data_IF_553618212356
#
_entry.id   IF_553618212356
#
_cell.length_a   1.000
_cell.length_b   1.000
_cell.length_c   1.000
_cell.angle_alpha   90.00
_cell.angle_beta   90.00
_cell.angle_gamma   90.00
#
_symmetry.space_group_name_H-M   'P 1'
#
loop_
_entity.id
_entity.type
_entity.pdbx_description
1 polymer ?
#
# COMPACT_ATOMS: atom_id res chain seq x y z
N UNK A 1 28.55 -9.21 -14.19
CA UNK A 1 28.21 -8.50 -15.86
C UNK A 1 26.71 -9.03 -15.53
N UNK A 2 26.04 -8.89 -14.94
CA UNK A 2 24.31 -9.75 -15.34
C UNK A 2 23.16 -8.48 -15.06
N UNK A 3 23.79 -7.06 -15.01
CA UNK A 3 22.65 -5.93 -15.26
C UNK A 3 21.69 -5.38 -16.29
N UNK A 4 22.44 -6.16 -17.77
CA UNK A 4 22.38 -5.33 -19.11
C UNK A 4 20.96 -6.01 -19.46
N UNK A 5 20.93 -7.46 -19.32
CA UNK A 5 19.90 -8.55 -19.69
C UNK A 5 18.58 -8.03 -18.71
N UNK A 6 18.44 -8.17 -17.39
CA UNK A 6 17.33 -7.61 -16.44
C UNK A 6 16.60 -6.78 -16.85
N UNK A 7 17.43 -5.32 -17.62
CA UNK A 7 16.86 -4.33 -17.92
C UNK A 7 16.40 -4.50 -18.99
N UNK A 8 16.45 -5.20 -20.02
CA UNK A 8 15.77 -5.50 -21.96
C UNK A 8 14.59 -6.23 -21.17
N UNK A 9 14.55 -7.41 -20.28
CA UNK A 9 13.29 -8.29 -19.58
C UNK A 9 12.01 -7.22 -19.25
N UNK A 10 12.87 -6.39 -18.41
CA UNK A 10 11.74 -5.10 -17.67
C UNK A 10 11.19 -4.40 -18.62
N UNK A 11 11.93 -4.15 -19.53
CA UNK A 11 11.44 -3.29 -20.87
C UNK A 11 9.97 -3.94 -21.70
N UNK A 12 10.38 -5.11 -21.96
CA UNK A 12 9.43 -5.94 -23.23
C UNK A 12 7.98 -6.31 -22.04
N UNK A 13 8.21 -6.16 -20.92
CA UNK A 13 7.10 -7.00 -20.21
C UNK A 13 6.52 -5.81 -19.94
N UNK A 14 6.91 -4.61 -19.83
CA UNK A 14 5.96 -3.12 -19.76
C UNK A 14 5.92 -2.42 -20.90
N UNK A 15 6.64 -2.54 -22.05
CA UNK A 15 5.83 -2.33 -23.17
C UNK A 15 4.86 -3.14 -23.98
N UNK A 16 4.74 -4.42 -23.08
CA UNK A 16 3.71 -5.66 -23.47
C UNK A 16 2.08 -4.88 -22.61
N UNK A 17 2.43 -4.44 -21.37
CA UNK A 17 1.37 -3.51 -20.61
C UNK A 17 0.76 -2.22 -21.58
N UNK A 18 1.58 -1.85 -22.24
CA UNK A 18 1.98 0.11 -22.84
C UNK A 18 1.01 -0.46 -24.06
N UNK A 19 2.02 -1.27 -24.96
CA UNK A 19 1.14 -1.68 -25.82
C UNK A 19 -0.46 -2.02 -26.64
N UNK A 20 -1.27 -2.06 -25.27
CA UNK A 20 -2.56 -2.70 -24.91
C UNK A 20 -2.96 -1.29 -24.72
N UNK A 21 -2.32 -0.26 -24.35
CA UNK A 21 -3.09 0.87 -24.50
C UNK A 21 -3.25 1.98 -25.91
N UNK A 22 -2.07 1.80 -26.36
CA UNK A 22 -2.20 2.64 -27.76
C UNK A 22 -3.53 2.93 -28.42
N UNK A 23 -3.89 1.64 -28.51
CA UNK A 23 -5.50 1.33 -29.19
C UNK A 23 -6.68 1.72 -28.77
N UNK A 24 -6.51 2.25 -28.06
CA UNK A 24 -7.97 2.52 -27.03
C UNK A 24 -8.05 4.40 -26.99
N UNK A 25 -6.60 5.15 -26.74
CA UNK A 25 -7.04 6.18 -26.52
C UNK A 25 -7.41 7.04 -27.34
N UNK A 26 -7.48 6.83 -28.58
CA UNK A 26 -8.24 7.30 -29.95
C UNK A 26 -9.87 7.76 -29.95
N UNK A 27 -10.44 7.30 -28.78
CA UNK A 27 -11.92 7.50 -29.15
C UNK A 27 -12.52 7.98 -27.52
N UNK A 28 -11.72 8.99 -26.89
CA UNK A 28 -12.00 9.65 -25.86
C UNK A 28 -11.77 11.12 -25.56
N UNK A 29 -10.54 11.69 -26.97
CA UNK A 29 -10.78 12.81 -27.50
C UNK A 29 -11.48 13.49 -28.21
N UNK A 30 -13.04 14.38 -27.90
CA UNK A 30 -13.25 15.14 -28.33
C UNK A 30 -14.42 15.58 -26.90
N UNK A 31 -14.32 17.16 -26.70
CA UNK A 31 -15.50 17.96 -25.96
C UNK A 31 -14.50 18.59 -25.24
N UNK A 32 -13.87 19.67 -25.20
CA UNK A 32 -13.23 20.72 -24.53
C UNK A 32 -13.58 22.33 -25.37
N UNK A 33 -14.58 22.84 -25.04
CA UNK A 33 -14.26 23.87 -25.73
C UNK A 33 -13.11 24.95 -24.81
N UNK A 34 -12.34 25.88 -25.56
CA UNK A 34 -12.33 26.95 -25.12
C UNK A 34 -12.72 28.14 -25.24
N UNK A 35 -13.27 28.51 -23.86
CA UNK A 35 -13.78 29.93 -23.50
C UNK A 35 -12.61 30.68 -23.34
N UNK A 36 -12.27 31.55 -23.75
CA UNK A 36 -11.29 32.86 -23.82
C UNK A 36 -11.78 33.96 -22.90
N UNK A 37 -11.49 33.81 -21.37
CA UNK A 37 -11.42 34.85 -20.63
C UNK A 37 -10.10 35.94 -19.85
N UNK A 38 -9.82 36.69 -20.71
CA UNK A 38 -8.67 37.60 -20.50
C UNK A 38 -8.91 38.25 -19.27
N UNK A 39 -8.27 37.83 -18.26
CA UNK A 39 -7.85 38.56 -16.85
C UNK A 39 -6.57 38.80 -15.85
N UNK A 40 -5.39 40.11 -16.65
CA UNK A 40 -4.51 40.06 -16.72
C UNK A 40 -4.08 40.58 -14.77
N UNK A 41 -5.31 39.90 -13.91
CA UNK A 41 -4.59 40.07 -12.13
C UNK A 41 -4.22 38.29 -12.15
N UNK A 42 -4.10 37.42 -13.09
CA UNK A 42 -3.60 36.12 -12.53
C UNK A 42 -2.39 35.64 -12.14
N UNK A 43 -1.27 36.44 -12.25
CA UNK A 43 -0.05 36.00 -12.57
C UNK A 43 0.70 36.45 -11.53
N UNK A 44 0.37 36.88 -10.35
CA UNK A 44 0.64 36.94 -9.05
C UNK A 44 0.39 35.98 -7.91
N UNK A 45 -0.55 35.22 -8.39
CA UNK A 45 -0.89 34.21 -7.65
C UNK A 45 -0.78 32.83 -8.02
N UNK A 46 -0.16 32.80 -9.03
CA UNK A 46 -0.05 31.27 -10.12
C UNK A 46 2.14 31.40 -9.64
N UNK A 47 2.83 32.35 -9.60
CA UNK A 47 3.95 32.33 -9.15
C UNK A 47 4.15 32.04 -7.37
N UNK A 48 3.36 32.52 -6.77
CA UNK A 48 3.59 32.03 -5.34
C UNK A 48 3.06 30.66 -4.58
N UNK A 49 1.89 30.23 -5.63
CA UNK A 49 1.91 28.54 -5.70
C UNK A 49 3.07 28.21 -6.03
N UNK A 50 3.32 27.51 -6.61
CA UNK A 50 4.67 27.03 -7.48
C UNK A 50 5.63 27.13 -6.68
N UNK A 51 6.42 27.81 -5.96
CA UNK A 51 6.97 28.41 -4.98
C UNK A 51 6.92 27.30 -3.52
N UNK A 52 5.96 26.54 -2.99
CA UNK A 52 5.02 26.22 -2.71
C UNK A 52 5.43 24.11 -2.29
N UNK A 53 5.34 23.89 -3.29
CA UNK A 53 5.56 22.56 -3.55
C UNK A 53 6.63 21.89 -3.42
N UNK A 54 6.51 20.68 -2.28
CA UNK A 54 7.59 19.94 -1.60
C UNK A 54 8.73 19.16 -2.78
N UNK A 55 9.58 19.32 -2.88
CA UNK A 55 11.08 18.95 -3.86
C UNK A 55 11.09 17.43 -3.82
N UNK A 56 10.72 16.54 -2.64
CA UNK A 56 10.78 15.76 -2.56
C UNK A 56 9.38 14.54 -1.71
N UNK A 57 9.60 13.10 -1.90
CA UNK A 57 8.55 12.61 -1.47
C UNK A 57 8.50 12.48 0.62
N UNK A 58 10.13 12.65 0.49
CA UNK A 58 10.48 12.49 2.09
C UNK A 58 9.13 14.21 2.99
N UNK A 59 9.80 15.23 1.59
CA UNK A 59 8.99 16.38 2.23
C UNK A 59 7.90 16.54 1.86
N UNK A 60 7.32 15.79 0.85
CA UNK A 60 5.55 15.70 0.58
C UNK A 60 5.18 14.37 1.90
N UNK A 61 5.89 13.86 2.51
CA UNK A 61 5.72 13.41 3.93
C UNK A 61 5.06 14.43 4.83
N UNK A 62 5.94 15.33 5.27
CA UNK A 62 5.57 16.49 6.34
C UNK A 62 4.62 17.40 6.08
N UNK A 63 4.95 18.06 4.71
CA UNK A 63 3.69 18.43 3.89
C UNK A 63 2.40 17.98 3.88
N UNK A 64 2.09 16.84 3.93
CA UNK A 64 0.98 16.22 3.83
C UNK A 64 0.18 15.98 5.25
N UNK A 65 1.18 15.85 5.92
CA UNK A 65 0.72 15.93 7.81
C UNK A 65 1.00 17.14 8.58
N UNK A 66 1.29 18.18 7.63
CA UNK A 66 0.84 19.71 8.08
C UNK A 66 -0.03 20.11 7.86
N UNK A 67 -0.46 20.49 6.48
CA UNK A 67 -1.81 20.86 6.00
C UNK A 67 -2.92 19.77 5.67
N UNK A 68 -2.85 18.53 5.97
CA UNK A 68 -3.96 17.88 5.74
C UNK A 68 -4.21 16.99 6.97
N UNK A 69 -3.52 16.97 7.68
CA UNK A 69 -3.91 16.45 9.14
C UNK A 69 -5.19 15.68 9.22
N UNK A 70 -6.12 16.60 9.18
CA UNK A 70 -7.31 15.89 9.65
C UNK A 70 -7.84 15.33 8.79
N UNK A 71 -7.80 15.41 7.47
CA UNK A 71 -7.83 14.58 6.64
C UNK A 71 -7.33 12.98 6.86
N UNK A 72 -6.48 12.67 7.03
CA UNK A 72 -5.62 11.46 7.61
C UNK A 72 -6.02 11.12 8.85
N UNK A 73 -6.48 11.63 9.57
CA UNK A 73 -7.69 11.51 11.09
C UNK A 73 -8.93 10.98 10.18
N UNK A 74 -9.77 11.66 9.17
CA UNK A 74 -10.87 11.04 8.99
C UNK A 74 -10.83 9.50 8.16
N UNK A 75 -9.94 9.96 7.07
CA UNK A 75 -9.26 8.49 6.30
C UNK A 75 -9.26 7.21 7.09
N UNK A 76 -8.62 7.81 8.37
CA UNK A 76 -7.73 6.47 9.21
C UNK A 76 -9.27 5.86 10.11
N UNK A 77 -10.03 6.65 10.13
CA UNK A 77 -11.84 6.44 10.68
C UNK A 77 -12.21 5.55 9.70
N UNK A 78 -12.47 5.98 8.31
CA UNK A 78 -13.07 5.68 7.78
C UNK A 78 -12.26 4.03 7.12
N UNK A 79 -10.55 3.90 7.35
CA UNK A 79 -10.79 2.29 7.20
C UNK A 79 -11.05 1.74 8.05
N UNK A 80 -10.98 2.36 9.32
CA UNK A 80 -10.68 1.33 10.59
C UNK A 80 -12.63 0.65 11.20
N UNK A 81 -13.78 1.84 10.28
CA UNK A 81 -15.14 1.15 10.29
C UNK A 81 -14.86 -0.43 9.33
N UNK A 82 -14.08 -0.27 8.43
CA UNK A 82 -13.68 -1.45 7.88
C UNK A 82 -12.99 -2.79 8.67
N UNK A 83 -12.68 -2.23 9.40
CA UNK A 83 -11.17 -3.34 10.18
C UNK A 83 -12.47 -3.28 11.33
N UNK A 84 -13.22 -3.42 11.41
CA UNK A 84 -14.50 -3.19 12.88
C UNK A 84 -14.58 -4.91 12.67
N UNK A 85 -15.10 -5.34 11.71
CA UNK A 85 -15.49 -7.16 11.79
C UNK A 85 -14.06 -7.70 12.39
N UNK A 86 -12.77 -7.36 11.78
CA UNK A 86 -11.79 -7.90 11.87
C UNK A 86 -11.24 -7.97 13.61
N UNK A 87 -11.16 -7.00 13.80
CA UNK A 87 -10.80 -6.29 14.97
C UNK A 87 -11.68 -7.11 16.54
N UNK A 88 -13.27 -7.34 15.94
CA UNK A 88 -14.35 -7.68 17.17
C UNK A 88 -14.03 -9.45 16.89
N UNK A 89 -13.65 -9.86 15.53
CA UNK A 89 -12.96 -11.20 15.81
C UNK A 89 -12.04 -11.32 16.79
N UNK A 90 -10.87 -10.70 16.46
CA UNK A 90 -9.75 -11.00 17.25
C UNK A 90 -9.83 -10.73 18.87
N UNK A 91 -10.73 -9.67 19.08
CA UNK A 91 -10.86 -9.82 20.40
C UNK A 91 -12.10 -10.60 21.20
N UNK A 92 -12.76 -11.55 20.33
CA UNK A 92 -13.39 -12.58 20.72
C UNK A 92 -12.78 -13.53 21.15
N UNK A 93 -12.08 -14.13 20.04
CA UNK A 93 -11.28 -14.97 19.74
C UNK A 93 -9.74 -15.13 21.08
N UNK A 94 -9.65 -13.94 21.87
CA UNK A 94 -8.78 -13.63 22.85
C UNK A 94 -9.23 -13.57 24.16
N UNK A 95 -10.67 -13.60 24.34
CA UNK A 95 -11.80 -13.28 25.26
C UNK A 95 -12.48 -14.86 25.55
N UNK A 96 -12.36 -15.55 24.62
CA UNK A 96 -12.87 -17.23 24.51
C UNK A 96 -11.89 -17.85 25.02
N UNK A 97 -11.87 -18.13 26.42
CA UNK A 97 -10.93 -19.13 26.88
C UNK A 97 -10.78 -20.36 26.60
N UNK A 98 -11.74 -21.19 25.70
CA UNK A 98 -12.20 -22.20 25.59
C UNK A 98 -11.14 -22.31 24.34
N UNK A 99 -10.75 -21.53 23.14
CA UNK A 99 -10.25 -21.55 21.87
C UNK A 99 -8.74 -21.43 22.68
N UNK A 100 -8.14 -21.15 23.76
CA UNK A 100 -7.24 -20.73 24.37
C UNK A 100 -6.27 -22.03 25.23
N UNK A 101 -6.73 -22.68 25.91
CA UNK A 101 -6.53 -23.95 26.72
C UNK A 101 -6.27 -24.80 25.71
N UNK A 102 -6.01 -25.09 24.81
CA UNK A 102 -5.76 -26.65 24.05
C UNK A 102 -5.18 -25.54 22.16
N UNK A 103 -3.65 -25.23 22.25
CA UNK A 103 -2.98 -24.76 20.95
C UNK A 103 -3.35 -26.41 20.04
N UNK A 104 -4.49 -26.15 19.24
CA UNK A 104 -4.92 -27.75 18.40
C UNK A 104 -4.86 -26.77 17.49
N UNK A 105 -4.40 -27.47 16.36
CA UNK A 105 -4.95 -27.02 14.72
C UNK A 105 -6.07 -26.99 14.58
N UNK A 106 -6.95 -27.62 15.07
CA UNK A 106 -8.82 -27.04 14.68
C UNK A 106 -8.77 -25.69 15.56
N UNK A 107 -8.19 -25.00 16.62
CA UNK A 107 -8.28 -23.57 17.08
C UNK A 107 -7.78 -22.39 16.16
N UNK A 108 -6.16 -23.11 15.82
CA UNK A 108 -5.43 -22.19 14.93
C UNK A 108 -6.01 -21.91 12.94
N UNK A 109 -6.48 -23.52 12.81
CA UNK A 109 -7.82 -23.01 11.63
C UNK A 109 -8.84 -21.65 11.61
N UNK A 110 -9.47 -22.14 13.02
CA UNK A 110 -10.63 -21.40 13.21
C UNK A 110 -10.60 -19.57 13.52
N UNK A 111 -9.64 -19.52 14.07
CA UNK A 111 -9.11 -18.23 14.32
C UNK A 111 -8.46 -17.66 13.41
N UNK A 112 -7.70 -17.99 12.74
CA UNK A 112 -6.49 -17.50 11.45
C UNK A 112 -7.30 -18.03 10.37
N UNK A 113 -8.42 -18.59 10.37
CA UNK A 113 -9.09 -18.59 9.16
C UNK A 113 -10.00 -18.00 8.97
N UNK A 114 -10.78 -17.40 10.08
CA UNK A 114 -11.69 -16.44 10.23
C UNK A 114 -10.87 -15.04 10.07
N UNK A 115 -9.68 -14.91 10.24
CA UNK A 115 -8.92 -13.61 10.33
C UNK A 115 -8.81 -13.86 8.65
N UNK A 116 -8.62 -14.82 7.55
CA UNK A 116 -8.52 -14.92 6.06
C UNK A 116 -9.71 -14.18 5.56
N UNK A 117 -10.70 -14.63 6.14
CA UNK A 117 -11.84 -14.18 5.66
C UNK A 117 -12.44 -12.92 5.93
N UNK A 118 -11.74 -12.41 6.88
CA UNK A 118 -12.44 -10.78 7.03
C UNK A 118 -11.38 -9.75 6.70
N UNK A 119 -9.86 -9.79 6.44
CA UNK A 119 -9.17 -9.41 5.74
C UNK A 119 -9.65 -8.87 4.96
N UNK A 120 -10.48 -9.41 3.72
CA UNK A 120 -10.81 -8.59 2.86
C UNK A 120 -11.84 -7.26 2.68
N UNK A 121 -12.43 -7.37 3.60
CA UNK A 121 -13.14 -6.54 4.27
C UNK A 121 -12.52 -5.44 4.71
N UNK A 122 -11.18 -5.51 5.65
CA UNK A 122 -10.43 -4.34 5.80
C UNK A 122 -9.59 -3.69 4.45
N UNK A 123 -9.17 -5.48 3.55
CA UNK A 123 -8.56 -3.78 2.36
C UNK A 123 -9.55 -3.27 1.53
N UNK A 124 -10.81 -3.65 1.72
CA UNK A 124 -11.91 -2.33 0.77
C UNK A 124 -11.52 -1.13 1.29
N UNK A 125 -11.02 -0.81 3.37
CA UNK A 125 -10.29 0.19 3.30
C UNK A 125 -9.08 0.39 3.05
N UNK A 126 -8.62 0.04 3.00
CA UNK A 126 -7.25 0.67 2.23
C UNK A 126 -7.46 0.74 1.20
N UNK A 127 -7.90 0.41 -0.02
CA UNK A 127 -8.25 0.39 -1.23
C UNK A 127 -8.78 2.08 -1.45
N UNK A 128 -9.67 2.49 -0.46
CA UNK A 128 -10.61 3.72 -0.33
C UNK A 128 -9.47 4.88 0.13
N UNK A 129 -8.41 4.67 1.05
CA UNK A 129 -7.08 5.65 1.80
C UNK A 129 -6.53 5.69 0.78
N UNK A 130 -6.17 4.79 -0.11
CA UNK A 130 -4.77 4.61 -0.72
C UNK A 130 -5.17 5.37 -2.31
N UNK A 131 -6.06 5.54 -2.86
CA UNK A 131 -6.85 6.29 -3.95
C UNK A 131 -7.00 7.98 -3.43
N UNK A 132 -7.39 8.03 -2.23
CA UNK A 132 -7.91 9.32 -1.78
C UNK A 132 -6.59 10.07 -1.85
N UNK A 133 -5.36 9.17 -0.99
CA UNK A 133 -4.41 9.85 -0.81
C UNK A 133 -3.09 9.72 -1.91
N UNK A 134 -3.78 9.32 -3.01
CA UNK A 134 -2.88 9.00 -4.77
C UNK A 134 -3.26 10.78 -4.76
N UNK A 135 -4.75 10.82 -5.10
CA UNK A 135 -4.97 11.68 -5.70
C UNK A 135 -4.68 13.39 -4.53
N UNK A 136 -4.45 13.69 -3.37
CA UNK A 136 -3.70 14.04 -2.42
C UNK A 136 -2.41 14.31 -2.89
N UNK A 137 -1.66 13.15 -2.79
CA UNK A 137 -0.13 13.81 -3.02
C UNK A 137 0.09 14.03 -4.75
N UNK A 138 -0.92 13.89 -5.65
CA UNK A 138 -0.77 13.97 -6.99
C UNK A 138 -1.24 15.55 -6.90
N UNK A 139 -1.85 16.07 -6.09
CA UNK A 139 -2.19 17.75 -5.82
C UNK A 139 -3.67 17.71 -7.00
N UNK A 140 -4.48 16.71 -7.49
CA UNK A 140 -5.35 16.67 -8.28
C UNK A 140 -6.98 17.15 -7.42
N UNK A 141 -6.52 18.02 -6.49
CA UNK A 141 -8.16 17.93 -5.32
C UNK A 141 -8.42 16.89 -5.04
N UNK A 142 -8.82 16.63 -3.55
CA UNK A 142 -9.26 15.00 -3.10
C UNK A 142 -10.14 15.79 -2.34
N UNK A 143 -11.34 14.68 -2.53
CA UNK A 143 -12.84 14.92 -1.29
C UNK A 143 -12.83 13.22 -0.51
N UNK A 144 -12.16 13.61 0.38
CA UNK A 144 -12.12 12.57 1.30
C UNK A 144 -13.53 11.48 1.55
N UNK A 145 -14.43 11.83 0.87
CA UNK A 145 -15.91 11.08 1.24
C UNK A 145 -15.71 10.58 -0.21
N UNK A 146 -15.82 10.93 -1.74
CA UNK A 146 -16.23 11.22 -2.60
C UNK A 146 -15.05 9.99 -3.56
N UNK A 147 -13.83 10.07 -2.90
CA UNK A 147 -13.18 9.65 -3.24
C UNK A 147 -12.39 8.78 -3.08
N UNK A 148 -12.84 8.25 -1.82
CA UNK A 148 -12.74 7.30 -0.57
C UNK A 148 -13.27 5.87 -1.06
N UNK A 149 -14.96 6.31 -1.50
CA UNK A 149 -15.93 5.76 -2.12
C UNK A 149 -15.46 5.03 -3.73
N UNK A 150 -15.02 6.25 -4.07
CA UNK A 150 -14.71 5.84 -5.60
C UNK A 150 -13.47 4.95 -5.56
N UNK A 151 -12.42 5.03 -4.84
CA UNK A 151 -11.61 4.09 -4.43
C UNK A 151 -12.19 2.14 -4.78
N UNK A 152 -12.97 2.43 -3.60
CA UNK A 152 -13.44 0.93 -3.12
C UNK A 152 -14.28 0.72 -4.29
N UNK A 153 -15.08 1.48 -4.75
CA UNK A 153 -15.95 0.92 -6.10
C UNK A 153 -15.15 0.77 -7.13
N UNK A 154 -13.97 1.37 -7.55
CA UNK A 154 -13.41 0.72 -9.18
C UNK A 154 -12.15 -0.22 -8.93
N UNK A 155 -11.57 -0.53 -7.16
CA UNK A 155 -10.37 -1.27 -7.48
C UNK A 155 -11.06 -2.62 -6.21
N UNK A 156 -11.95 -2.15 -5.56
CA UNK A 156 -12.37 -2.74 -4.20
C UNK A 156 -12.01 -4.38 -4.72
N UNK A 157 -12.76 -5.15 -5.51
CA UNK A 157 -13.11 -6.70 -6.11
C UNK A 157 -11.18 -7.01 -6.05
N UNK A 158 -10.38 -5.81 -6.63
CA UNK A 158 -8.21 -6.39 -6.60
C UNK A 158 -8.47 -6.41 -5.24
N UNK A 159 -8.45 -5.49 -4.36
CA UNK A 159 -8.04 -5.40 -3.23
C UNK A 159 -8.37 -6.13 -1.80
N UNK A 160 -9.67 -7.15 -2.36
CA UNK A 160 -10.15 -7.77 -1.10
C UNK A 160 -9.35 -9.20 -1.97
N UNK A 161 -9.22 -9.85 -2.92
CA UNK A 161 -8.60 -10.57 -3.52
C UNK A 161 -6.97 -10.51 -2.84
N UNK A 162 -6.34 -9.63 -2.86
CA UNK A 162 -5.09 -9.01 -2.21
C UNK A 162 -5.25 -9.30 -0.55
N UNK A 163 -6.48 -8.88 0.04
CA UNK A 163 -6.72 -8.86 1.69
C UNK A 163 -6.74 -10.11 2.00
N UNK A 164 -7.87 -11.19 0.86
CA UNK A 164 -7.77 -12.51 1.09
C UNK A 164 -6.27 -13.47 1.17
N UNK A 165 -5.65 -13.29 0.21
CA UNK A 165 -4.22 -13.74 0.04
C UNK A 165 -3.22 -13.48 1.02
N UNK A 166 -3.43 -12.10 1.68
CA UNK A 166 -2.56 -11.82 2.86
C UNK A 166 -3.18 -12.87 3.73
N UNK A 167 -4.44 -13.04 4.07
CA UNK A 167 -5.17 -13.63 5.27
C UNK A 167 -4.84 -15.19 5.17
N UNK A 168 -4.52 -15.78 4.19
CA UNK A 168 -4.32 -17.23 3.56
C UNK A 168 -2.72 -17.21 4.00
N UNK A 169 -1.77 -16.28 3.70
CA UNK A 169 -0.72 -16.23 4.00
C UNK A 169 0.01 -16.48 5.38
N UNK A 170 -1.20 -15.74 6.30
CA UNK A 170 -0.70 -15.36 7.28
C UNK A 170 -1.70 -16.90 8.36
N UNK A 171 -2.63 -17.34 7.56
CA UNK A 171 -3.15 -18.61 8.24
C UNK A 171 -2.33 -20.26 8.29
N UNK A 172 -1.20 -19.37 6.72
CA UNK A 172 -0.23 -20.76 6.62
C UNK A 172 0.68 -20.64 7.94
N UNK A 173 1.33 -19.44 7.51
CA UNK A 173 2.25 -18.87 9.19
C UNK A 173 1.79 -19.38 10.49
N UNK A 174 0.50 -19.34 10.93
CA UNK A 174 0.14 -19.59 11.85
C UNK A 174 -0.57 -21.22 12.03
N UNK A 175 0.04 -22.25 11.21
CA UNK A 175 -0.07 -23.52 11.23
C UNK A 175 1.05 -24.12 11.02
N UNK A 176 1.99 -23.74 10.58
CA UNK A 176 3.07 -23.70 10.61
C UNK A 176 3.75 -23.20 12.07
N UNK A 177 3.73 -22.66 12.46
CA UNK A 177 3.73 -22.23 14.24
C UNK A 177 3.26 -23.46 15.20
N UNK A 178 1.44 -23.59 14.88
CA UNK A 178 0.95 -24.84 15.57
C UNK A 178 1.74 -25.89 15.35
N UNK A 179 1.96 -26.26 13.88
CA UNK A 179 2.67 -28.09 13.50
C UNK A 179 3.88 -28.18 14.29
N UNK A 180 4.75 -26.74 14.43
CA UNK A 180 6.47 -27.10 15.45
C UNK A 180 5.90 -27.01 16.87
N UNK A 181 4.64 -26.27 17.48
CA UNK A 181 4.45 -26.66 18.80
C UNK A 181 3.93 -28.13 18.85
N UNK A 182 3.08 -28.20 18.16
CA UNK A 182 2.08 -29.76 18.60
C UNK A 182 3.54 -30.94 18.36
N UNK A 183 4.43 -30.91 17.65
CA UNK A 183 6.01 -31.38 17.66
C UNK A 183 6.62 -31.54 19.08
N UNK A 184 6.75 -30.63 19.58
CA UNK A 184 7.05 -30.69 20.79
C UNK A 184 9.01 -31.05 20.77
N UNK A 185 9.21 -31.73 21.60
CA UNK A 185 10.91 -31.70 21.35
C UNK A 185 11.49 -32.72 20.41
N UNK A 186 10.64 -33.27 19.30
CA UNK A 186 10.93 -33.75 18.04
C UNK A 186 11.50 -32.93 17.08
N UNK A 187 11.72 -31.56 17.28
CA UNK A 187 12.38 -30.61 16.44
C UNK A 187 13.24 -29.91 17.53
N UNK A 188 14.76 -29.85 16.43
CA UNK A 188 15.55 -28.88 17.56
C UNK A 188 15.28 -27.28 17.66
N UNK A 189 14.96 -26.62 18.81
CA UNK A 189 14.11 -25.31 19.11
C UNK A 189 15.06 -24.06 18.19
N UNK A 190 16.10 -24.33 17.89
CA UNK A 190 17.24 -23.14 16.69
C UNK A 190 16.36 -23.69 15.24
N UNK A 191 16.02 -24.92 15.22
CA UNK A 191 15.77 -25.22 13.47
C UNK A 191 13.88 -24.89 13.67
N UNK A 192 12.81 -24.60 14.78
CA UNK A 192 12.21 -24.26 15.49
C UNK A 192 12.02 -22.93 14.88
N UNK A 193 13.15 -22.38 15.55
CA UNK A 193 13.24 -20.58 15.68
C UNK A 193 13.20 -19.89 14.28
N UNK A 194 14.45 -20.79 13.59
CA UNK A 194 14.66 -20.17 12.36
C UNK A 194 13.61 -20.94 11.38
N UNK A 195 12.68 -21.70 11.14
CA UNK A 195 11.58 -21.33 10.62
C UNK A 195 10.54 -20.63 10.68
N UNK A 196 10.71 -20.46 12.02
CA UNK A 196 9.11 -19.58 12.53
C UNK A 196 9.83 -17.74 12.10
N UNK A 197 11.00 -17.76 12.14
CA UNK A 197 11.86 -16.54 11.85
C UNK A 197 11.54 -16.12 9.73
N UNK A 198 12.09 -17.14 9.24
CA UNK A 198 12.15 -17.04 7.66
C UNK A 198 10.25 -17.00 7.46
N UNK A 199 9.57 -17.82 7.71
CA UNK A 199 8.05 -17.39 7.88
C UNK A 199 7.62 -16.24 7.91
N UNK A 200 7.69 -15.38 8.99
CA UNK A 200 7.82 -14.10 9.05
C UNK A 200 8.11 -13.27 8.38
N UNK A 201 9.59 -13.38 7.58
CA UNK A 201 10.30 -12.80 6.72
C UNK A 201 9.35 -12.74 5.50
N UNK A 202 9.01 -14.04 4.84
CA UNK A 202 8.56 -14.08 3.77
C UNK A 202 6.83 -13.34 3.77
N UNK A 203 6.32 -13.92 4.97
CA UNK A 203 5.01 -12.93 5.43
C UNK A 203 5.28 -11.57 4.79
N UNK A 204 6.30 -11.02 5.55
CA UNK A 204 6.21 -9.57 5.45
C UNK A 204 6.79 -9.01 3.84
N UNK A 205 7.59 -9.81 3.33
CA UNK A 205 8.17 -9.77 2.45
C UNK A 205 7.15 -9.89 0.92
N UNK A 206 5.95 -11.05 1.10
CA UNK A 206 5.01 -11.25 0.13
C UNK A 206 3.66 -9.48 0.25
N UNK A 207 3.75 -9.02 1.60
CA UNK A 207 2.94 -8.12 2.22
C UNK A 207 3.45 -6.90 1.46
N UNK A 208 4.71 -6.41 1.58
CA UNK A 208 5.55 -5.61 0.91
C UNK A 208 4.94 -5.82 -0.67
N UNK A 209 5.19 -6.85 -1.16
CA UNK A 209 5.05 -6.79 -2.44
C UNK A 209 3.67 -6.69 -2.86
N UNK A 210 2.04 -6.77 -2.00
CA UNK A 210 1.16 -6.77 -2.54
C UNK A 210 0.51 -5.06 -2.01
N UNK A 211 1.59 -4.70 -1.52
CA UNK A 211 1.81 -2.79 -1.30
C UNK A 211 1.76 -2.29 -2.27
N UNK A 212 2.89 -2.86 -3.41
CA UNK A 212 3.24 -2.67 -4.34
C UNK A 212 2.07 -2.48 -5.77
N UNK A 213 1.33 -3.71 -5.79
CA UNK A 213 0.95 -4.10 -6.64
C UNK A 213 -0.53 -3.43 -6.27
N UNK A 214 -1.23 -3.09 -5.45
CA UNK A 214 -2.13 -2.28 -4.73
C UNK A 214 -1.82 -0.98 -5.52
N UNK A 215 -0.59 -0.30 -4.99
CA UNK A 215 -0.46 1.19 -5.82
C UNK A 215 -0.37 0.83 -7.58
N UNK A 216 0.26 -0.37 -7.81
CA UNK A 216 0.22 -0.18 -9.54
C UNK A 216 -1.32 -0.61 -10.06
N UNK A 217 -2.54 -1.21 -9.56
CA UNK A 217 -3.57 -1.36 -10.00
C UNK A 217 -4.33 -0.03 -9.53
N UNK A 218 -3.87 1.29 -8.60
CA UNK A 218 -4.55 2.30 -8.50
C UNK A 218 -4.32 3.05 -9.51
N UNK A 219 -3.09 3.25 -10.59
CA UNK A 219 -2.27 3.94 -11.09
C UNK A 219 -2.28 3.70 -12.44
N UNK A 220 -1.97 2.07 -12.80
CA UNK A 220 -1.82 2.04 -13.95
C UNK A 220 -3.13 0.78 -14.52
N UNK A 221 -3.33 0.74 -15.85
CA UNK A 221 -4.24 -0.17 -16.21
C UNK A 221 -3.05 -1.78 -16.31
N UNK A 222 -3.68 -2.73 -16.55
CA UNK A 222 -3.11 -3.85 -16.54
C UNK A 222 -4.25 -5.20 -15.49
N UNK A 223 -3.54 -6.41 -15.70
CA UNK A 223 -4.12 -7.47 -15.07
C UNK A 223 -3.57 -7.81 -13.90
N UNK A 224 -4.55 -8.23 -13.02
CA UNK A 224 -4.04 -8.77 -11.43
C UNK A 224 -2.57 -9.46 -11.39
N UNK A 225 -2.36 -10.69 -11.92
CA UNK A 225 -1.33 -11.22 -12.82
C UNK A 225 0.12 -10.54 -13.16
N UNK A 226 -0.21 -9.80 -13.51
CA UNK A 226 0.83 -9.08 -14.87
C UNK A 226 1.48 -7.72 -13.78
N UNK A 227 0.46 -7.24 -13.21
CA UNK A 227 0.61 -6.01 -11.78
C UNK A 227 1.42 -6.77 -10.63
N UNK A 228 1.01 -8.27 -10.73
CA UNK A 228 1.72 -9.16 -9.50
C UNK A 228 3.40 -9.48 -9.85
N UNK A 229 3.55 -9.60 -11.18
CA UNK A 229 4.88 -9.96 -11.40
C UNK A 229 5.60 -8.55 -11.61
N UNK A 230 5.21 -7.60 -11.87
CA UNK A 230 5.79 -6.26 -11.73
C UNK A 230 5.92 -5.70 -10.30
N UNK A 231 4.98 -5.96 -9.48
CA UNK A 231 5.76 -5.65 -8.12
C UNK A 231 6.46 -6.43 -7.29
N UNK A 232 6.66 -8.03 -8.01
CA UNK A 232 7.23 -9.00 -7.67
C UNK A 232 8.62 -8.05 -7.84
N UNK A 233 9.22 -7.80 -9.13
CA UNK A 233 10.12 -7.44 -9.82
C UNK A 233 10.98 -6.37 -8.88
N UNK A 234 10.08 -4.92 -9.00
CA UNK A 234 10.10 -4.03 -8.49
C UNK A 234 10.54 -4.34 -6.86
N UNK A 235 9.60 -5.05 -6.25
CA UNK A 235 9.45 -5.10 -4.43
C UNK A 235 11.45 -5.68 -4.03
N UNK A 236 11.11 -7.11 -5.15
CA UNK A 236 13.01 -7.62 -4.70
C UNK A 236 13.69 -7.03 -4.99
N UNK A 237 13.83 -6.03 -5.96
CA UNK A 237 15.08 -4.82 -6.64
C UNK A 237 15.50 -3.87 -5.36
N UNK A 238 14.20 -3.18 -4.80
CA UNK A 238 13.94 -1.99 -4.00
C UNK A 238 13.80 -2.64 -2.47
N UNK A 239 14.01 -3.95 -2.11
CA UNK A 239 13.93 -4.32 -1.04
C UNK A 239 14.41 -3.66 0.09
N UNK A 240 15.80 -3.60 0.13
CA UNK A 240 16.54 -2.80 0.87
C UNK A 240 16.08 -1.49 1.23
N UNK A 241 15.58 -1.32 0.52
CA UNK A 241 15.79 0.83 0.41
C UNK A 241 13.64 0.67 1.37
N UNK A 242 12.69 -0.32 0.87
CA UNK A 242 11.77 -0.12 1.55
C UNK A 242 11.61 -0.91 2.57
N UNK A 243 12.31 -1.66 3.48
CA UNK A 243 11.84 -2.52 4.58
C UNK A 243 11.65 -1.85 5.93
N UNK A 244 12.00 -0.36 5.74
CA UNK A 244 11.93 0.43 7.02
C UNK A 244 10.96 1.01 6.50
N UNK A 245 10.15 1.29 5.86
CA UNK A 245 9.06 2.14 5.39
C UNK A 245 7.65 0.76 5.76
N UNK A 246 8.27 -0.37 5.14
CA UNK A 246 7.16 -1.36 5.64
C UNK A 246 6.55 -1.69 7.13
N UNK A 247 8.27 -1.70 7.85
CA UNK A 247 8.40 -2.19 9.45
C UNK A 247 7.59 -1.06 10.05
N UNK A 248 7.76 0.04 9.86
CA UNK A 248 6.60 1.58 9.91
C UNK A 248 5.34 1.23 10.06
N UNK A 249 5.07 0.99 8.43
CA UNK A 249 3.79 0.75 8.15
C UNK A 249 2.74 -0.80 9.09
N UNK A 250 3.93 -1.33 9.30
CA UNK A 250 3.38 -2.71 10.00
C UNK A 250 3.64 -2.71 11.62
N UNK A 251 3.88 -1.44 12.07
CA UNK A 251 4.43 -1.44 13.63
C UNK A 251 3.22 -1.78 14.54
N UNK A 252 1.59 -1.55 14.24
CA UNK A 252 0.41 -2.02 14.71
C UNK A 252 0.21 -3.23 14.77
N UNK A 253 0.50 -4.08 13.45
CA UNK A 253 0.39 -5.25 13.15
C UNK A 253 1.37 -6.45 14.35
N UNK A 254 2.45 -5.57 14.21
CA UNK A 254 3.44 -6.27 15.33
C UNK A 254 3.38 -6.19 16.51
N UNK A 255 2.87 -5.29 17.10
CA UNK A 255 2.54 -4.90 18.49
C UNK A 255 1.51 -5.84 18.77
N UNK A 256 0.60 -5.86 17.24
CA UNK A 256 -0.71 -7.04 17.83
C UNK A 256 -0.01 -8.23 18.26
N UNK A 257 1.13 -8.87 16.76
CA UNK A 257 1.57 -10.21 16.82
C UNK A 257 1.85 -10.79 17.93
N UNK A 258 3.44 -9.40 18.48
CA UNK A 258 4.01 -9.62 19.61
C UNK A 258 3.72 -9.35 21.30
N UNK A 259 2.58 -8.35 21.22
CA UNK A 259 2.29 -7.41 22.79
C UNK A 259 0.67 -8.36 22.87
N UNK A 260 0.82 -9.36 24.23
CA UNK A 260 -0.37 -10.34 24.39
C UNK A 260 -0.98 -9.06 25.10
N UNK A 261 -2.42 -9.40 25.31
CA UNK A 261 -3.46 -8.16 26.52
C UNK A 261 -4.74 -7.31 25.61
N UNK A 262 -5.55 -7.54 26.26
CA UNK A 262 -6.77 -6.74 25.91
C UNK A 262 -6.35 -5.46 25.71
N UNK A 263 -5.90 -5.01 26.59
CA UNK A 263 -5.35 -3.40 26.78
C UNK A 263 -4.86 -3.06 25.67
N UNK A 264 -3.76 -3.87 25.84
CA UNK A 264 -2.53 -3.59 24.45
C UNK A 264 -3.59 -3.24 23.26
N UNK A 265 -4.13 -4.68 22.89
CA UNK A 265 -5.02 -4.42 21.42
C UNK A 265 -6.05 -3.35 21.77
N UNK A 266 -6.56 -2.97 22.45
CA UNK A 266 -7.17 -1.99 22.66
C UNK A 266 -6.92 -0.28 22.33
N UNK A 267 -5.63 -0.14 23.19
CA UNK A 267 -4.89 0.73 22.94
C UNK A 267 -4.62 0.78 21.28
N UNK A 268 -3.96 0.04 20.56
CA UNK A 268 -3.34 0.11 19.33
C UNK A 268 -4.68 -0.01 18.48
N UNK A 269 -5.38 -0.66 18.75
CA UNK A 269 -7.17 0.12 17.65
C UNK A 269 -6.91 1.20 18.13
N UNK A 270 -7.09 1.76 19.16
CA UNK A 270 -7.47 3.35 18.89
C UNK A 270 -6.56 4.32 18.22
N UNK A 271 -5.51 4.00 18.65
CA UNK A 271 -4.32 4.41 17.93
C UNK A 271 -4.77 4.36 16.12
N UNK A 272 -4.99 3.00 15.87
CA UNK A 272 -4.98 2.62 14.50
C UNK A 272 -6.46 3.83 13.96
N UNK A 273 -7.40 3.37 14.35
CA UNK A 273 -8.99 4.46 14.46
C UNK A 273 -8.38 6.04 14.41
N UNK A 274 -7.46 6.75 15.03
CA UNK A 274 -7.59 7.98 15.19
C UNK A 274 -6.52 8.01 13.91
N UNK A 275 -5.45 7.90 13.43
CA UNK A 275 -4.41 8.31 12.54
C UNK A 275 -3.64 6.88 12.01
N UNK A 276 -3.46 5.96 12.59
CA UNK A 276 -2.33 4.74 12.17
C UNK A 276 -2.58 4.30 10.63
N UNK A 277 -4.21 4.21 10.46
CA UNK A 277 -4.15 3.52 8.95
C UNK A 277 -4.28 4.61 7.57
N UNK A 278 -4.53 5.77 8.59
CA UNK A 278 -4.26 6.96 7.12
C UNK A 278 -2.52 7.48 7.19
N UNK A 279 -1.78 7.20 8.23
CA UNK A 279 -0.45 7.42 8.16
C UNK A 279 0.23 6.25 7.28
N UNK A 280 -0.18 5.35 7.43
CA UNK A 280 0.40 3.66 6.85
C UNK A 280 0.18 3.43 5.13
N UNK A 281 -1.37 4.31 4.97
CA UNK A 281 -1.24 4.47 3.94
C UNK A 281 -0.38 5.35 3.10
N UNK A 282 -0.74 6.47 3.89
CA UNK A 282 0.50 8.01 2.62
C UNK A 282 1.99 7.04 2.90
N UNK A 283 1.95 6.34 3.96
CA UNK A 283 3.46 6.17 3.96
C UNK A 283 3.83 5.17 2.55
N UNK A 284 2.80 4.15 2.82
CA UNK A 284 2.47 2.97 1.08
C UNK A 284 2.57 3.93 0.11
N UNK A 285 1.75 5.05 -0.26
CA UNK A 285 1.51 5.53 -1.43
C UNK A 285 2.65 6.39 -1.53
N UNK A 286 3.34 6.63 -0.71
CA UNK A 286 4.79 8.12 -1.30
C UNK A 286 5.97 7.31 -1.62
N UNK A 287 5.98 5.84 -0.78
CA UNK A 287 7.05 4.89 -1.26
C UNK A 287 6.76 4.06 -2.72
N UNK A 288 5.54 3.86 -3.16
CA UNK A 288 5.19 3.62 -4.09
C UNK A 288 5.87 4.32 -5.31
N UNK A 289 4.51 5.37 -5.03
CA UNK A 289 5.02 6.61 -6.24
C UNK A 289 6.66 7.16 -6.30
N UNK A 290 7.54 6.80 -4.88
CA UNK A 290 8.93 6.81 -5.47
C UNK A 290 9.64 6.14 -6.09
N UNK A 291 9.40 4.54 -5.28
CA UNK A 291 9.39 3.10 -6.43
C UNK A 291 8.98 3.67 -8.51
N UNK A 292 7.64 4.27 -8.48
CA UNK A 292 7.49 3.88 -9.93
C UNK A 292 8.21 5.08 -10.86
N UNK A 293 8.61 6.44 -10.38
CA UNK A 293 9.36 7.62 -10.48
C UNK A 293 10.73 6.69 -10.75
N UNK A 294 11.47 5.82 -9.98
CA UNK A 294 12.42 5.67 -10.10
C UNK A 294 13.17 4.32 -11.82
N UNK A 295 11.58 3.15 -11.60
CA UNK A 295 12.13 2.23 -12.04
C UNK A 295 11.31 2.43 -13.48
N UNK A 296 10.05 3.29 -14.12
CA UNK A 296 9.50 3.73 -15.05
C UNK A 296 8.82 4.59 -15.47
N UNK A 297 8.20 5.31 -14.41
CA UNK A 297 7.75 6.91 -15.10
C UNK A 297 8.77 7.85 -15.76
N UNK A 298 10.19 7.67 -15.17
CA UNK A 298 10.46 8.61 -16.07
C UNK A 298 11.09 8.25 -17.33
N UNK A 299 10.90 7.20 -18.10
CA UNK A 299 10.65 6.61 -19.16
C UNK A 299 9.86 6.69 -19.81
N UNK A 300 8.63 5.90 -19.44
CA UNK A 300 7.37 5.45 -19.88
C UNK A 300 6.27 6.74 -19.62
N UNK A 301 5.84 6.92 -18.47
CA UNK A 301 5.01 7.85 -18.00
C UNK A 301 5.52 8.98 -17.63
N UNK A 302 5.80 9.87 -18.68
CA UNK A 302 6.44 10.88 -18.19
C UNK A 302 5.81 12.37 -17.55
N UNK A 303 4.61 11.97 -18.05
CA UNK A 303 3.61 12.66 -16.84
C UNK A 303 2.87 12.50 -15.74
N UNK A 304 3.47 11.17 -15.18
CA UNK A 304 3.37 10.71 -13.84
C UNK A 304 4.59 10.75 -13.09
N UNK A 305 5.76 10.77 -13.82
CA UNK A 305 6.71 11.17 -12.92
C UNK A 305 7.07 12.17 -12.25
N UNK A 306 7.60 12.36 -10.65
CA UNK A 306 7.46 13.64 -9.84
C UNK A 306 6.02 13.84 -9.47
N UNK A 307 5.34 13.75 -10.49
CA UNK A 307 3.88 13.97 -10.09
C UNK A 307 3.48 14.53 -8.58
N UNK A 308 3.43 16.06 -8.21
CA UNK A 308 2.71 16.22 -7.31
C UNK A 308 4.18 17.20 -6.13
N UNK A 309 5.14 17.07 -6.89
CA UNK A 309 6.66 17.57 -6.47
C UNK A 309 6.75 18.93 -7.25
N UNK A 310 8.11 19.66 -6.84
CA UNK A 310 8.79 20.57 -7.57
C UNK A 310 9.35 20.06 -8.83
N UNK A 311 9.06 20.67 -9.92
CA UNK A 311 9.79 20.45 -11.05
C UNK A 311 9.06 19.84 -11.91
N UNK A 312 7.74 19.86 -12.03
CA UNK A 312 6.41 18.61 -12.53
C UNK A 312 7.14 19.50 -14.24
N UNK A 313 7.39 18.24 -15.32
CA UNK A 313 7.44 18.29 -16.35
C UNK A 313 9.17 19.03 -17.26
N UNK A 314 10.15 18.57 -16.44
CA UNK A 314 11.53 18.89 -17.06
C UNK A 314 12.08 17.69 -17.50
N UNK A 315 11.37 17.47 -18.58
CA UNK A 315 12.18 16.99 -20.21
C UNK A 315 13.40 17.92 -20.44
N UNK A 316 13.45 19.24 -19.73
CA UNK A 316 14.91 19.92 -19.89
C UNK A 316 15.47 20.23 -18.73
N UNK A 317 15.26 19.91 -17.76
CA UNK A 317 16.10 19.81 -16.29
C UNK A 317 17.37 18.65 -16.99
N UNK A 318 18.39 19.30 -17.16
CA UNK A 318 19.66 18.94 -17.16
C UNK A 318 20.41 18.67 -15.65
N UNK A 319 20.57 17.50 -15.39
CA UNK A 319 21.22 17.45 -14.10
C UNK A 319 22.98 17.50 -14.03
N UNK A 320 22.94 19.03 -14.02
CA UNK A 320 24.22 19.38 -14.34
C UNK A 320 24.22 20.75 -13.36
N UNK A 321 23.87 20.70 -12.11
CA UNK A 321 24.62 22.01 -10.83
C UNK A 321 25.24 21.69 -9.98
N UNK A 322 26.25 20.40 -10.44
CA UNK A 322 27.58 20.68 -9.58
C UNK A 322 28.32 19.14 -10.22
#
# INVERSE_FOLDING_TARGET
MSGHDDKENIREDVEAISGSNEDREHSLSNDVHPETGKSEEGGKIEEAQVTSLPATRYQQLGWVLRRHFFSLVIISAYTFLFSLPLVAWILFCTSATFLSEYPNLYSTLLIYGGVALLLPIMALGFTGSAYFLKKLTWNQGADVRADFLSGVRKNGRSYALIGFLIGLLYLLLHLLISFIDASGEAINPYVASLSIGLGYGFFLLLCSIFCVQGSLLMTYEGGFVSHFLVALKIGLVNLYKGIWVYLLAFVPFIVFEFASGLTVALIVCALCAVFYFGFAALLSVLYCNSLFDLAFNRRLYKEAYRRGLLGQGDVNYDPKGK
#
